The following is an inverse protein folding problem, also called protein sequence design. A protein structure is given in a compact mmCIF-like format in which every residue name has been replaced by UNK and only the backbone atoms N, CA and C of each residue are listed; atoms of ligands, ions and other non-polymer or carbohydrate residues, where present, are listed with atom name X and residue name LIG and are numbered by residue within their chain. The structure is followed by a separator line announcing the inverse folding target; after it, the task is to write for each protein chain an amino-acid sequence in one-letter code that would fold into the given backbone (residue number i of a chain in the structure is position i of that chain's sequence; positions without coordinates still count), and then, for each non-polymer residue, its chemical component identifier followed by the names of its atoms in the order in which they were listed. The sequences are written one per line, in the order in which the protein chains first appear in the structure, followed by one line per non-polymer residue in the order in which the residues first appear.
data_IF_404890996678
#
_entry.id   IF_404890996678
#
_cell.length_a   1.000
_cell.length_b   1.000
_cell.length_c   1.000
_cell.angle_alpha   90.00
_cell.angle_beta   90.00
_cell.angle_gamma   90.00
#
_symmetry.space_group_name_H-M   'P 1'
#
loop_
_entity.id
_entity.type
_entity.pdbx_description
1 polymer ?
#
# COMPACT_ATOMS: atom_id res chain seq x y z
N UNK A 1 4.99 -14.68 28.87
CA UNK A 1 4.85 -13.38 27.83
C UNK A 1 5.38 -12.35 28.67
N UNK A 2 6.09 -12.12 29.54
CA UNK A 2 6.98 -11.28 29.81
C UNK A 2 8.03 -11.16 28.46
N UNK A 3 8.65 -11.53 28.10
CA UNK A 3 10.10 -11.67 27.15
C UNK A 3 9.36 -11.06 25.66
N UNK A 4 8.52 -10.86 25.22
CA UNK A 4 8.09 -9.41 24.54
C UNK A 4 7.44 -8.59 25.09
N UNK A 5 7.02 -8.22 26.21
CA UNK A 5 7.10 -6.77 26.24
C UNK A 5 8.35 -6.17 26.80
N UNK A 6 9.73 -6.96 27.18
CA UNK A 6 10.49 -6.14 27.39
C UNK A 6 11.33 -5.84 26.33
N UNK A 7 11.34 -7.13 25.13
CA UNK A 7 12.04 -6.59 23.71
C UNK A 7 10.97 -5.49 23.21
N UNK A 8 9.83 -5.90 22.98
CA UNK A 8 9.18 -3.91 22.37
C UNK A 8 9.50 -2.61 23.25
N UNK A 9 9.54 -3.19 24.72
CA UNK A 9 9.95 -1.83 25.61
C UNK A 9 11.63 -1.51 25.09
N UNK A 10 12.79 -2.50 24.77
CA UNK A 10 14.23 -2.06 24.54
C UNK A 10 13.75 -1.75 22.70
N UNK A 11 13.51 -2.33 21.77
CA UNK A 11 12.77 -1.63 20.49
C UNK A 11 12.39 -0.30 20.32
N UNK A 12 11.09 0.08 21.44
CA UNK A 12 11.07 1.33 21.55
C UNK A 12 11.84 2.16 22.31
N UNK A 13 12.48 2.00 23.07
CA UNK A 13 13.76 2.71 23.83
C UNK A 13 14.97 3.57 22.80
N UNK A 14 15.31 2.05 21.45
CA UNK A 14 16.16 2.76 20.43
C UNK A 14 15.49 3.01 19.31
N UNK A 15 14.15 2.97 19.10
CA UNK A 15 13.28 3.81 17.64
C UNK A 15 12.99 5.24 18.36
N UNK A 16 12.56 5.32 19.72
CA UNK A 16 12.39 6.77 20.22
C UNK A 16 12.90 8.01 20.13
N UNK A 17 14.08 7.97 20.09
CA UNK A 17 15.26 8.90 19.50
C UNK A 17 14.94 9.85 18.33
N UNK A 18 14.51 8.79 17.51
CA UNK A 18 14.27 9.24 15.91
C UNK A 18 13.17 10.19 15.65
N UNK A 19 11.86 9.69 16.36
CA UNK A 19 10.85 10.43 16.83
C UNK A 19 10.72 12.01 17.36
N UNK A 20 11.85 12.04 18.07
CA UNK A 20 11.77 13.61 18.89
C UNK A 20 12.64 14.52 18.11
N UNK A 21 13.99 14.37 17.57
CA UNK A 21 14.79 15.31 16.93
C UNK A 21 14.01 16.14 15.83
N UNK A 22 14.34 17.61 15.37
CA UNK A 22 14.14 18.38 14.73
C UNK A 22 13.59 17.98 13.63
N UNK A 23 13.93 16.81 12.94
CA UNK A 23 13.56 16.30 11.39
C UNK A 23 12.37 15.30 11.25
N UNK A 24 11.59 14.91 12.96
CA UNK A 24 10.32 14.15 13.16
C UNK A 24 9.36 14.13 12.23
N UNK A 25 9.06 15.83 12.10
CA UNK A 25 7.98 15.70 11.13
C UNK A 25 7.75 14.84 9.72
N UNK A 26 9.57 14.91 9.07
CA UNK A 26 9.48 14.04 7.79
C UNK A 26 9.61 12.92 7.47
N UNK A 27 10.28 12.67 8.94
CA UNK A 27 10.11 10.62 9.42
C UNK A 27 8.66 10.56 9.71
N UNK A 28 7.96 11.03 10.80
CA UNK A 28 6.07 10.65 10.39
C UNK A 28 5.74 10.96 9.44
N UNK A 29 5.83 11.46 8.49
CA UNK A 29 5.10 11.93 7.21
C UNK A 29 5.32 10.51 6.43
N UNK A 30 6.55 10.91 6.08
CA UNK A 30 7.01 9.44 5.03
C UNK A 30 6.87 8.05 5.86
N UNK A 31 6.77 8.26 7.16
CA UNK A 31 5.84 7.38 7.87
C UNK A 31 5.09 6.65 7.28
N UNK A 32 4.08 7.49 7.46
CA UNK A 32 2.54 8.05 7.17
C UNK A 32 2.38 7.44 5.50
N UNK A 33 3.26 8.29 4.95
CA UNK A 33 2.90 7.64 3.05
C UNK A 33 2.92 6.14 3.17
N UNK A 34 4.12 5.87 3.41
CA UNK A 34 4.29 4.80 3.46
C UNK A 34 3.47 3.52 3.87
N UNK A 35 2.45 4.21 5.05
CA UNK A 35 1.92 3.10 5.82
C UNK A 35 0.25 3.13 4.88
N UNK A 36 -0.10 4.55 4.36
CA UNK A 36 -1.33 4.56 3.22
C UNK A 36 -0.81 4.12 1.87
N UNK A 37 0.22 3.83 1.42
CA UNK A 37 0.29 3.40 -0.40
C UNK A 37 0.24 1.82 0.31
N UNK A 38 0.89 1.12 1.46
CA UNK A 38 0.63 -0.13 1.44
C UNK A 38 -0.69 -0.51 1.60
N UNK A 39 -1.57 -0.04 2.64
CA UNK A 39 -2.99 0.20 2.73
C UNK A 39 -4.08 0.10 1.62
N UNK A 40 -3.56 1.04 0.92
CA UNK A 40 -4.11 1.11 -0.76
C UNK A 40 -3.47 0.10 -1.55
N UNK A 41 -2.36 -0.71 -1.88
CA UNK A 41 -1.88 -1.98 -2.29
C UNK A 41 -3.10 -2.70 -1.97
N UNK A 42 -3.02 -2.91 -0.35
CA UNK A 42 -4.06 -4.02 0.23
C UNK A 42 -5.73 -3.89 -0.70
N UNK A 43 -5.73 -2.62 -0.89
CA UNK A 43 -7.40 -2.29 -1.18
C UNK A 43 -7.30 -2.38 -2.99
N UNK A 44 -6.67 -2.01 -3.04
CA UNK A 44 -6.76 -2.48 -5.05
C UNK A 44 -6.89 -3.93 -5.08
N UNK A 45 -5.90 -4.77 -4.24
CA UNK A 45 -5.94 -6.26 -4.43
C UNK A 45 -7.19 -6.92 -4.33
N UNK A 46 -7.73 -6.44 -3.33
CA UNK A 46 -9.38 -6.10 -2.72
C UNK A 46 -10.32 -6.31 -4.19
N UNK A 47 -10.07 -4.48 -4.44
CA UNK A 47 -10.75 -4.33 -5.42
C UNK A 47 -10.52 -5.17 -6.69
N UNK A 48 -9.47 -5.63 -7.31
CA UNK A 48 -8.84 -6.73 -8.18
C UNK A 48 -9.63 -7.77 -8.07
N UNK A 49 -10.05 -8.57 -6.91
CA UNK A 49 -10.65 -9.77 -6.23
C UNK A 49 -12.35 -9.16 -7.21
N UNK A 50 -12.65 -8.42 -6.89
CA UNK A 50 -14.29 -8.19 -7.17
C UNK A 50 -14.26 -7.72 -8.95
N UNK A 51 -13.61 -7.04 -9.46
CA UNK A 51 -13.47 -6.95 -10.80
C UNK A 51 -13.05 -7.89 -11.48
N UNK A 52 -12.23 -9.10 -10.94
CA UNK A 52 -12.25 -10.71 -11.27
C UNK A 52 -13.75 -11.34 -11.50
N UNK A 53 -14.61 -11.38 -10.11
CA UNK A 53 -15.64 -12.00 -10.33
C UNK A 53 -16.51 -11.57 -11.44
N UNK A 54 -16.57 -9.95 -11.21
CA UNK A 54 -17.38 -9.32 -12.20
C UNK A 54 -16.84 -9.37 -13.81
N UNK A 55 -16.24 -9.68 -14.29
CA UNK A 55 -15.25 -10.23 -15.68
C UNK A 55 -15.84 -11.37 -15.43
N UNK A 56 -16.00 -12.32 -14.82
CA UNK A 56 -15.97 -13.72 -15.13
C UNK A 56 -17.61 -13.81 -15.08
N UNK A 57 -17.67 -13.16 -14.78
CA UNK A 57 -19.65 -13.39 -14.55
C UNK A 57 -20.23 -12.36 -16.04
N UNK A 58 -19.53 -11.60 -16.18
CA UNK A 58 -19.63 -11.03 -18.24
C UNK A 58 -19.82 -11.92 -19.15
N UNK A 59 -18.43 -12.52 -18.60
CA UNK A 59 -17.94 -14.06 -19.79
C UNK A 59 -18.91 -14.95 -19.31
N UNK A 60 -19.94 -15.31 -18.88
CA UNK A 60 -20.79 -16.29 -18.22
C UNK A 60 -21.99 -15.48 -18.65
N UNK A 61 -22.55 -14.69 -18.81
CA UNK A 61 -23.69 -14.04 -19.34
C UNK A 61 -23.96 -13.56 -20.86
N UNK A 62 -22.79 -13.63 -21.73
CA UNK A 62 -22.01 -13.62 -22.81
C UNK A 62 -22.31 -12.15 -23.02
N UNK A 63 -22.00 -11.16 -21.95
CA UNK A 63 -22.17 -9.88 -22.05
C UNK A 63 -21.25 -9.46 -22.69
N UNK A 64 -21.52 -8.82 -24.31
CA UNK A 64 -20.07 -8.16 -24.69
C UNK A 64 -19.41 -6.85 -24.30
N UNK A 65 -20.76 -5.88 -24.15
CA UNK A 65 -21.29 -4.56 -23.40
C UNK A 65 -20.48 -4.75 -22.17
N UNK A 66 -20.75 -5.44 -21.33
CA UNK A 66 -20.17 -5.61 -20.24
C UNK A 66 -18.66 -6.04 -19.88
N UNK A 67 -18.24 -6.78 -20.66
CA UNK A 67 -16.90 -7.35 -20.97
C UNK A 67 -16.14 -5.79 -21.56
N UNK A 68 -16.19 -5.32 -22.46
CA UNK A 68 -15.88 -4.30 -22.93
C UNK A 68 -15.73 -2.96 -22.05
N UNK A 69 -16.79 -3.03 -21.24
CA UNK A 69 -16.73 -1.59 -20.44
C UNK A 69 -16.08 -2.00 -19.17
N UNK A 70 -15.93 -3.20 -18.69
CA UNK A 70 -14.95 -3.66 -17.54
C UNK A 70 -13.51 -3.63 -18.15
N UNK A 71 -13.17 -3.37 -19.15
CA UNK A 71 -11.84 -3.07 -19.72
C UNK A 71 -11.19 -2.09 -19.87
N UNK A 72 -12.08 -1.08 -20.19
CA UNK A 72 -11.78 0.15 -21.24
C UNK A 72 -12.40 1.65 -20.64
N UNK A 73 -13.39 1.26 -19.74
CA UNK A 73 -14.33 2.56 -19.04
C UNK A 73 -14.64 2.40 -17.57
N UNK A 74 -16.08 1.69 -17.42
CA UNK A 74 -16.89 2.10 -16.32
C UNK A 74 -17.94 0.65 -16.01
N UNK A 75 -18.06 -0.30 -15.18
CA UNK A 75 -18.93 -1.11 -15.27
C UNK A 75 -19.90 -1.18 -13.98
N UNK A 76 -21.47 -0.91 -14.12
CA UNK A 76 -21.71 -1.35 -12.49
C UNK A 76 -22.80 -2.67 -12.45
N UNK A 77 -21.46 -3.46 -11.53
CA UNK A 77 -22.44 -4.94 -10.75
C UNK A 77 -22.97 -4.52 -10.41
N UNK A 78 -24.48 -5.37 -9.97
CA UNK A 78 -24.93 -5.17 -8.76
C UNK A 78 -24.85 -5.24 -7.74
N UNK A 79 -23.88 -6.31 -7.61
CA UNK A 79 -23.10 -7.15 -6.37
C UNK A 79 -22.33 -6.51 -5.81
N UNK A 80 -21.37 -5.49 -6.31
CA UNK A 80 -19.72 -4.91 -6.10
C UNK A 80 -20.10 -3.30 -6.35
N UNK A 81 -20.93 -2.36 -7.00
CA UNK A 81 -21.48 -1.24 -7.09
C UNK A 81 -20.14 -1.06 -8.61
N UNK A 82 -19.65 0.37 -8.66
CA UNK A 82 -19.29 0.78 -10.07
C UNK A 82 -17.77 0.33 -9.54
N UNK A 83 -17.37 -0.19 -10.48
CA UNK A 83 -16.11 -0.52 -11.28
C UNK A 83 -15.63 -0.23 -12.48
N UNK A 84 -14.27 0.58 -11.96
CA UNK A 84 -13.47 1.35 -12.86
C UNK A 84 -13.02 0.11 -13.91
N UNK A 85 -12.74 0.91 -15.30
CA UNK A 85 -12.32 -0.14 -16.22
C UNK A 85 -10.63 -0.44 -15.83
N UNK A 86 -10.09 -1.79 -16.32
CA UNK A 86 -9.15 -2.71 -15.83
C UNK A 86 -7.60 -1.72 -15.92
N UNK A 87 -7.59 -1.21 -17.30
CA UNK A 87 -6.37 -0.41 -18.31
C UNK A 87 -6.26 0.54 -16.46
N UNK A 88 -7.54 1.34 -15.93
CA UNK A 88 -6.92 2.43 -14.95
C UNK A 88 -6.87 1.77 -13.98
N UNK A 89 -7.34 0.80 -13.66
CA UNK A 89 -7.24 -0.02 -11.99
C UNK A 89 -5.29 -0.38 -12.49
N UNK A 90 -4.92 -0.70 -13.49
CA UNK A 90 -3.82 -1.47 -13.85
C UNK A 90 -3.17 -0.50 -13.37
N UNK A 91 -3.07 0.52 -13.93
CA UNK A 91 -2.13 1.83 -14.00
C UNK A 91 -2.18 2.63 -12.90
N UNK A 92 -3.02 2.80 -12.14
CA UNK A 92 -3.05 3.30 -10.40
C UNK A 92 -2.28 2.11 -9.54
N UNK A 93 -2.90 0.46 -9.84
CA UNK A 93 -1.79 -0.05 -8.87
C UNK A 93 -0.26 -0.07 -9.26
N UNK A 94 0.30 -0.29 -10.41
CA UNK A 94 1.45 0.04 -10.96
C UNK A 94 2.65 1.32 -10.58
N UNK A 95 1.23 2.56 -10.37
CA UNK A 95 2.01 3.32 -10.31
C UNK A 95 2.23 3.48 -8.45
N UNK A 96 1.30 3.11 -7.94
CA UNK A 96 1.28 2.79 -5.96
C UNK A 96 2.60 1.97 -6.09
N UNK A 97 2.69 0.93 -6.31
CA UNK A 97 3.09 -0.21 -6.16
C UNK A 97 4.88 0.12 -6.56
N UNK A 98 5.09 1.07 -7.55
CA UNK A 98 6.29 1.81 -7.66
C UNK A 98 6.57 2.49 -6.49
N UNK A 99 5.80 3.46 -6.43
CA UNK A 99 6.13 4.86 -5.56
C UNK A 99 6.39 3.86 -4.04
N UNK A 100 5.36 3.14 -3.74
CA UNK A 100 5.54 2.29 -2.24
C UNK A 100 7.00 1.44 -1.89
N UNK A 101 7.30 0.87 -3.04
CA UNK A 101 8.88 0.14 -3.13
C UNK A 101 9.88 1.29 -2.89
N UNK A 102 9.85 2.12 -3.93
CA UNK A 102 10.70 3.62 -3.43
C UNK A 102 11.36 4.38 -2.39
N UNK A 103 9.61 4.45 -2.05
CA UNK A 103 9.77 5.19 -0.70
C UNK A 103 10.24 4.59 0.39
N UNK A 104 9.84 2.77 0.99
CA UNK A 104 9.88 1.72 1.56
C UNK A 104 11.61 1.96 1.43
N UNK A 105 12.14 1.77 0.56
CA UNK A 105 13.36 1.72 0.42
C UNK A 105 14.08 2.78 0.65
N UNK A 106 13.29 4.12 1.03
CA UNK A 106 14.25 5.42 1.02
C UNK A 106 14.34 5.25 2.52
N UNK A 107 13.09 4.84 3.52
CA UNK A 107 12.58 4.56 4.91
C UNK A 107 13.90 4.14 4.96
N UNK A 108 13.84 2.38 4.31
CA UNK A 108 15.11 1.80 5.03
C UNK A 108 16.56 2.38 5.06
N UNK A 109 17.07 3.21 3.95
CA UNK A 109 18.40 3.43 3.91
C UNK A 109 18.35 4.75 5.01
N UNK A 110 17.20 5.59 5.35
CA UNK A 110 17.11 6.28 6.39
C UNK A 110 17.13 5.90 7.85
N UNK A 111 16.45 4.69 8.07
CA UNK A 111 16.66 4.40 9.24
C UNK A 111 18.18 3.85 9.70
N UNK A 112 19.00 2.89 8.58
CA UNK A 112 20.29 2.49 8.59
C UNK A 112 21.19 2.88 8.91
N UNK A 113 21.00 4.45 8.49
CA UNK A 113 21.68 5.53 8.71
C UNK A 113 21.93 6.10 9.65
N UNK A 114 20.67 6.64 10.22
CA UNK A 114 20.50 6.46 11.67
C UNK A 114 20.93 5.39 12.82
N UNK A 115 20.50 4.48 12.33
CA UNK A 115 21.70 3.29 13.50
C UNK A 115 23.39 3.85 13.06
N UNK A 116 23.82 3.89 12.23
CA UNK A 116 25.14 4.05 12.06
C UNK A 116 25.89 4.96 12.85
N UNK A 117 24.81 6.24 12.88
CA UNK A 117 25.69 7.06 13.26
C UNK A 117 25.30 7.13 14.89
N UNK A 118 24.26 6.47 15.21
CA UNK A 118 23.98 6.41 17.10
C UNK A 118 24.74 5.30 17.56
N UNK A 119 25.37 4.05 16.85
CA UNK A 119 25.98 3.24 17.37
C UNK A 119 27.11 2.75 16.88
N UNK A 120 27.68 3.79 15.96
CA UNK A 120 28.89 2.93 15.39
C UNK A 120 30.15 4.93 15.78
N UNK A 121 29.70 5.99 16.07
CA UNK A 121 30.34 6.74 16.32
C UNK A 121 31.12 6.69 17.65
#
# INVERSE_FOLDING_TARGET
MRWIATFITEAWALIAPFWRSEERWRARLLLGVVIALNLSLVGMTVLLTYWQRAFYNTLESKDWDGFIALLFSWHRTEAEGLLPGFVLVAALYILIAVYQLYLRQALQMRWRRWLTDVYLA
#
